data_IF_390242225493
#
_entry.id   IF_390242225493
#
_cell.length_a   1.000
_cell.length_b   1.000
_cell.length_c   1.000
_cell.angle_alpha   90.00
_cell.angle_beta   90.00
_cell.angle_gamma   90.00
#
_symmetry.space_group_name_H-M   'P 1'
#
loop_
_entity.id
_entity.type
_entity.pdbx_description
1 polymer ?
#
# COMPACT_ATOMS: atom_id res chain seq x y z
N UNK A 1 18.38 -0.64 37.83
CA UNK A 1 17.15 0.39 37.35
C UNK A 1 17.22 -0.74 36.28
N UNK A 2 15.55 -1.53 35.93
CA UNK A 2 15.88 -2.44 34.34
C UNK A 2 14.43 -2.27 34.33
N UNK A 3 13.71 -0.91 34.36
CA UNK A 3 12.65 -1.12 34.29
C UNK A 3 11.70 -0.97 32.20
N UNK A 4 13.34 -0.71 31.72
CA UNK A 4 12.66 0.47 29.65
C UNK A 4 12.96 -1.49 29.19
N UNK A 5 12.34 -3.11 29.64
CA UNK A 5 12.82 -4.06 28.49
C UNK A 5 11.46 -4.57 28.24
N UNK A 6 10.37 -4.29 29.49
CA UNK A 6 8.79 -5.50 29.16
C UNK A 6 8.31 -4.66 28.34
N UNK A 7 8.13 -3.78 27.58
CA UNK A 7 7.14 -3.44 26.62
C UNK A 7 7.88 -3.85 25.05
N UNK A 8 8.73 -4.39 25.04
CA UNK A 8 9.50 -5.53 24.05
C UNK A 8 8.66 -6.72 23.74
N UNK A 9 7.79 -6.94 24.90
CA UNK A 9 7.79 -8.78 24.41
C UNK A 9 6.71 -8.94 24.19
N UNK A 10 5.71 -7.53 23.76
CA UNK A 10 3.95 -7.98 23.37
C UNK A 10 4.44 -9.25 22.01
N UNK A 11 4.84 -8.69 21.16
CA UNK A 11 4.98 -9.41 19.44
C UNK A 11 6.27 -10.21 19.48
N UNK A 12 6.85 -10.41 20.47
CA UNK A 12 7.85 -11.67 20.79
C UNK A 12 7.33 -12.99 20.60
N UNK A 13 5.92 -13.30 20.50
CA UNK A 13 5.40 -14.89 20.41
C UNK A 13 4.83 -14.64 19.25
N UNK A 14 5.08 -16.06 18.21
CA UNK A 14 3.84 -16.29 16.86
C UNK A 14 2.83 -15.63 16.99
N UNK A 15 1.94 -16.30 17.82
CA UNK A 15 0.86 -15.81 18.41
C UNK A 15 -0.17 -14.56 18.20
N UNK A 16 0.57 -13.72 19.29
CA UNK A 16 0.49 -12.37 19.07
C UNK A 16 1.15 -11.46 17.82
N UNK A 17 2.08 -12.27 16.86
CA UNK A 17 2.50 -11.68 15.94
C UNK A 17 1.10 -11.93 14.47
N UNK A 18 0.73 -13.32 14.48
CA UNK A 18 -0.71 -13.21 13.95
C UNK A 18 -1.37 -12.57 14.01
N UNK A 19 -2.14 -12.52 15.46
CA UNK A 19 -2.83 -11.72 15.63
C UNK A 19 -3.40 -10.26 15.26
N UNK A 20 -1.83 -9.92 15.11
CA UNK A 20 -1.30 -8.15 15.05
C UNK A 20 -1.79 -7.72 13.50
N UNK A 21 -0.82 -8.70 12.44
CA UNK A 21 -1.12 -8.62 11.24
C UNK A 21 -2.75 -9.24 10.99
N UNK A 22 -3.43 -9.70 11.65
CA UNK A 22 -4.84 -9.98 11.47
C UNK A 22 -5.53 -8.92 11.38
N UNK A 23 -5.69 -8.05 12.52
CA UNK A 23 -6.05 -6.94 12.88
C UNK A 23 -5.80 -5.68 11.48
N UNK A 24 -4.62 -5.84 11.10
CA UNK A 24 -3.89 -5.09 10.62
C UNK A 24 -5.05 -5.03 9.21
N UNK A 25 -4.71 -6.47 8.39
CA UNK A 25 -4.96 -6.84 7.31
C UNK A 25 -6.77 -6.81 7.43
N UNK A 26 -7.42 -6.78 8.35
CA UNK A 26 -8.89 -6.62 8.24
C UNK A 26 -8.81 -5.12 8.44
N UNK A 27 -8.32 -4.24 8.99
CA UNK A 27 -8.12 -3.02 8.58
C UNK A 27 -8.22 -2.47 7.35
N UNK A 28 -7.20 -2.69 7.26
CA UNK A 28 -7.12 -2.11 5.78
C UNK A 28 -7.82 -3.06 4.74
N UNK A 29 -8.26 -4.09 4.39
CA UNK A 29 -9.46 -4.54 3.63
C UNK A 29 -10.62 -3.55 4.18
N UNK A 30 -11.41 -3.48 5.48
CA UNK A 30 -12.71 -2.54 5.54
C UNK A 30 -12.11 -1.18 5.19
N UNK A 31 -11.14 -0.92 5.16
CA UNK A 31 -11.33 0.98 4.59
C UNK A 31 -10.60 0.89 3.09
N UNK A 32 -10.22 0.03 2.81
CA UNK A 32 -10.12 -0.47 0.87
C UNK A 32 -12.01 -0.48 0.83
N UNK A 33 -12.63 -0.90 1.14
CA UNK A 33 -14.19 -1.09 0.92
C UNK A 33 -14.56 -0.14 1.01
N UNK A 34 -14.41 0.61 2.34
CA UNK A 34 -15.42 1.26 2.77
C UNK A 34 -14.37 3.26 1.71
N UNK A 35 -13.28 3.44 1.47
CA UNK A 35 -12.79 4.26 0.53
C UNK A 35 -13.31 4.51 -0.70
N UNK A 36 -13.19 2.73 -1.23
CA UNK A 36 -14.14 2.97 -2.70
C UNK A 36 -15.38 2.69 -2.49
N UNK A 37 -16.35 2.39 -1.46
CA UNK A 37 -17.85 2.32 -1.72
C UNK A 37 -18.72 3.25 -1.27
N UNK A 38 -18.23 4.02 -0.10
CA UNK A 38 -18.84 5.22 0.46
C UNK A 38 -17.79 5.81 0.63
N UNK A 39 -17.10 6.74 -0.40
CA UNK A 39 -15.92 8.02 -0.19
C UNK A 39 -16.60 8.79 0.20
N UNK A 40 -17.93 9.23 -0.60
CA UNK A 40 -18.63 10.73 0.31
C UNK A 40 -18.63 10.74 2.03
N UNK A 41 -19.14 9.29 2.65
CA UNK A 41 -19.52 9.10 3.71
C UNK A 41 -17.96 9.23 4.68
N UNK A 42 -17.23 8.50 4.30
CA UNK A 42 -15.52 8.65 4.76
C UNK A 42 -15.47 10.00 4.96
N UNK A 43 -14.74 10.70 3.84
CA UNK A 43 -14.90 12.18 4.00
C UNK A 43 -15.63 13.13 4.62
N UNK A 44 -17.00 12.71 4.41
CA UNK A 44 -17.57 13.76 5.97
C UNK A 44 -17.26 13.31 7.29
N UNK A 45 -16.94 12.30 7.34
CA UNK A 45 -16.64 11.37 9.18
C UNK A 45 -14.94 12.26 9.18
N UNK A 46 -14.63 12.17 8.31
CA UNK A 46 -12.94 12.34 8.61
C UNK A 46 -12.53 14.02 8.44
N UNK A 47 -13.36 14.96 7.51
CA UNK A 47 -13.43 16.02 7.12
C UNK A 47 -14.75 16.89 7.40
N UNK A 48 -14.86 17.08 8.47
CA UNK A 48 -16.76 17.37 8.68
C UNK A 48 -16.82 18.81 7.65
N UNK A 49 -15.89 19.90 8.08
CA UNK A 49 -16.06 21.09 7.80
C UNK A 49 -15.12 21.66 6.22
N UNK A 50 -14.79 20.45 5.29
CA UNK A 50 -13.96 20.36 4.28
C UNK A 50 -15.37 20.32 3.14
N UNK A 51 -14.76 21.75 2.32
CA UNK A 51 -15.82 21.67 0.59
C UNK A 51 -15.37 20.60 0.13
N UNK A 52 -15.70 19.45 -0.21
CA UNK A 52 -15.20 18.61 -1.35
C UNK A 52 -15.88 18.14 -2.20
N UNK A 53 -14.30 18.43 -3.16
CA UNK A 53 -15.11 18.44 -4.76
C UNK A 53 -14.90 16.67 -5.08
N UNK A 54 -15.22 16.05 -6.66
CA UNK A 54 -15.80 15.14 -7.01
C UNK A 54 -13.99 14.46 -7.39
N UNK A 55 -13.30 15.34 -7.48
CA UNK A 55 -11.40 14.84 -7.58
C UNK A 55 -11.09 14.42 -6.57
N UNK A 56 -11.79 15.36 -5.12
CA UNK A 56 -11.18 14.25 -3.63
C UNK A 56 -12.24 13.12 -3.76
N UNK A 57 -12.99 12.53 -3.93
CA UNK A 57 -13.76 11.75 -4.06
C UNK A 57 -12.86 10.46 -4.75
N UNK A 58 -13.00 10.66 -6.03
CA UNK A 58 -11.80 10.01 -7.19
C UNK A 58 -10.80 9.52 -6.02
N UNK A 59 -9.83 10.42 -5.36
CA UNK A 59 -9.03 10.73 -4.80
C UNK A 59 -8.65 9.90 -3.90
N UNK A 60 -9.32 9.45 -2.89
CA UNK A 60 -9.91 8.64 -1.60
C UNK A 60 -10.11 7.41 -2.09
N UNK A 61 -11.48 7.26 -3.67
CA UNK A 61 -11.07 6.06 -3.91
C UNK A 61 -10.00 5.25 -4.23
N UNK A 62 -8.97 5.67 -4.99
CA UNK A 62 -7.77 5.50 -5.71
C UNK A 62 -6.91 5.30 -4.40
N UNK A 63 -7.05 6.25 -3.26
CA UNK A 63 -6.21 5.94 -2.10
C UNK A 63 -6.75 4.52 -1.20
N UNK A 64 -7.95 4.35 -1.22
CA UNK A 64 -8.59 3.10 -1.16
C UNK A 64 -7.95 1.65 -1.99
N UNK A 65 -8.07 1.98 -3.23
CA UNK A 65 -7.69 0.31 -3.35
C UNK A 65 -6.03 0.27 -3.32
N UNK A 66 -5.31 0.96 -3.01
CA UNK A 66 -3.87 0.80 -2.68
C UNK A 66 -3.79 0.35 -1.10
N UNK A 67 -5.09 0.71 -0.72
CA UNK A 67 -5.26 -0.28 1.06
C UNK A 67 -5.63 -2.12 0.21
N UNK A 68 -5.52 -2.52 -0.83
CA UNK A 68 -5.82 -3.83 -0.90
C UNK A 68 -4.36 -4.57 -1.04
N UNK A 69 -4.02 -3.82 -1.60
CA UNK A 69 -2.13 -4.46 -1.38
C UNK A 69 -1.68 -4.57 0.10
N UNK A 70 -1.78 -3.50 1.02
CA UNK A 70 -1.99 -3.62 2.28
C UNK A 70 -2.24 -4.86 2.87
N UNK A 71 -3.77 -5.17 2.72
CA UNK A 71 -4.66 -6.36 3.23
C UNK A 71 -3.80 -7.20 2.32
N UNK A 72 -3.59 -8.03 1.29
CA UNK A 72 -2.73 -8.87 0.99
C UNK A 72 -1.24 -9.08 1.64
N UNK A 73 -0.90 -7.84 2.11
CA UNK A 73 0.92 -8.40 2.15
C UNK A 73 0.57 -8.76 4.23
N UNK A 74 -0.20 -7.96 4.82
CA UNK A 74 -0.55 -8.22 5.78
C UNK A 74 -1.37 -9.33 6.36
N UNK A 75 -1.81 -10.22 5.47
CA UNK A 75 -2.58 -11.76 5.38
C UNK A 75 -1.82 -12.85 5.14
N UNK A 76 -0.52 -12.16 4.40
CA UNK A 76 0.37 -13.40 4.15
C UNK A 76 1.44 -13.22 5.31
N UNK A 77 1.64 -11.87 6.26
CA UNK A 77 2.63 -12.29 7.16
C UNK A 77 1.93 -12.63 8.35
N UNK A 78 0.69 -13.05 8.52
CA UNK A 78 -0.01 -13.63 9.54
C UNK A 78 0.37 -14.50 9.20
N UNK A 79 0.09 -15.67 7.96
CA UNK A 79 0.54 -16.94 7.99
C UNK A 79 1.77 -17.26 7.72
N UNK A 80 2.62 -16.57 7.79
CA UNK A 80 4.19 -16.32 8.38
C UNK A 80 4.50 -16.72 9.26
N UNK A 81 3.61 -15.65 10.09
CA UNK A 81 3.85 -15.57 11.92
C UNK A 81 3.27 -17.01 12.02
N UNK A 82 2.42 -17.70 11.72
CA UNK A 82 1.88 -18.38 12.30
C UNK A 82 2.73 -19.85 11.94
N UNK A 83 3.35 -19.74 11.40
CA UNK A 83 4.16 -21.11 10.79
C UNK A 83 5.50 -20.29 10.85
N UNK A 84 5.95 -19.63 11.61
CA UNK A 84 7.13 -19.30 12.22
C UNK A 84 8.15 -18.69 10.96
N UNK A 85 7.80 -18.15 9.60
CA UNK A 85 8.12 -17.80 8.65
C UNK A 85 9.28 -16.53 8.51
N UNK A 86 8.64 -15.65 9.33
CA UNK A 86 8.98 -14.56 9.39
C UNK A 86 10.12 -13.97 9.66
N UNK A 87 10.98 -14.96 9.88
CA UNK A 87 12.60 -14.48 10.06
C UNK A 87 13.00 -13.99 8.31
N UNK A 88 12.22 -15.07 7.49
CA UNK A 88 13.00 -15.29 6.05
C UNK A 88 12.85 -13.78 5.73
N UNK A 89 13.99 -12.98 4.47
CA UNK A 89 14.45 -12.27 3.91
C UNK A 89 13.10 -11.86 3.06
N UNK A 90 12.28 -12.49 2.73
CA UNK A 90 11.04 -12.03 1.97
C UNK A 90 9.84 -11.17 3.27
N UNK A 91 9.55 -11.78 4.40
CA UNK A 91 8.59 -11.31 4.86
C UNK A 91 9.47 -10.09 5.68
N UNK A 92 10.47 -10.47 5.90
CA UNK A 92 11.47 -9.30 6.48
C UNK A 92 11.06 -7.96 5.44
N UNK A 93 11.51 -7.77 4.31
CA UNK A 93 11.51 -7.01 3.15
C UNK A 93 9.94 -6.53 3.49
N UNK A 94 8.44 -7.49 3.25
CA UNK A 94 7.15 -6.94 3.23
C UNK A 94 7.19 -6.06 4.38
N UNK A 95 7.43 -6.32 5.47
CA UNK A 95 7.30 -5.66 7.37
C UNK A 95 7.74 -4.45 7.11
N UNK A 96 8.96 -4.33 6.34
CA UNK A 96 9.75 -2.99 6.07
C UNK A 96 9.24 -2.16 5.06
N UNK A 97 8.54 -2.72 4.18
CA UNK A 97 7.65 -2.21 3.19
C UNK A 97 6.67 -1.88 4.04
N UNK A 98 5.89 -2.41 4.89
CA UNK A 98 4.76 -1.67 5.83
C UNK A 98 5.23 -0.58 6.68
N UNK A 99 6.42 -0.85 7.29
CA UNK A 99 6.90 0.25 8.06
C UNK A 99 7.12 1.62 7.37
N UNK A 100 7.09 1.34 5.64
CA UNK A 100 8.32 2.86 5.16
C UNK A 100 6.54 3.15 4.52
N UNK A 101 5.58 2.36 4.74
CA UNK A 101 4.41 2.28 3.99
C UNK A 101 3.81 3.76 5.51
N UNK A 102 3.96 3.35 6.47
CA UNK A 102 3.14 4.15 7.18
C UNK A 102 4.00 5.19 8.18
N UNK A 103 5.22 5.19 8.04
CA UNK A 103 6.14 6.52 7.69
C UNK A 103 5.82 7.47 6.44
N UNK A 104 5.44 7.10 5.29
CA UNK A 104 4.92 8.38 4.04
C UNK A 104 3.76 8.21 4.84
N UNK A 105 2.86 7.93 5.08
CA UNK A 105 1.19 8.58 5.58
C UNK A 105 1.62 9.26 6.40
N UNK A 106 2.40 9.07 7.50
CA UNK A 106 2.54 10.31 8.71
C UNK A 106 3.33 11.15 7.88
N UNK A 107 4.41 11.28 6.92
CA UNK A 107 4.93 12.53 6.11
C UNK A 107 4.01 13.26 5.59
N UNK A 108 3.19 12.22 4.59
CA UNK A 108 2.10 13.45 3.93
C UNK A 108 1.37 13.92 5.03
N UNK A 109 0.67 13.29 5.90
CA UNK A 109 -0.04 13.83 6.96
C UNK A 109 0.72 15.48 7.30
N UNK A 110 1.70 15.05 8.15
CA UNK A 110 2.42 16.20 8.58
C UNK A 110 2.78 17.45 7.26
N UNK A 111 3.13 17.15 6.10
CA UNK A 111 3.50 17.99 5.61
C UNK A 111 2.04 18.76 4.62
N UNK A 112 1.06 17.91 4.57
CA UNK A 112 -0.58 18.51 5.22
C UNK A 112 -1.24 19.17 6.01
N UNK A 113 -1.19 18.90 7.27
CA UNK A 113 -1.07 19.35 8.24
C UNK A 113 -1.53 21.02 8.88
N UNK A 114 -0.89 21.41 8.86
CA UNK A 114 -0.85 23.17 8.66
C UNK A 114 -2.57 23.60 7.50
N UNK A 115 -2.67 23.13 6.93
CA UNK A 115 -3.61 23.46 5.36
C UNK A 115 -4.44 23.19 5.94
N UNK A 116 -4.70 21.41 6.61
CA UNK A 116 -5.84 20.46 6.64
C UNK A 116 -6.31 20.63 8.18
N UNK A 117 -5.46 20.94 9.19
CA UNK A 117 -6.07 20.04 10.84
C UNK A 117 -7.35 20.65 11.42
N UNK A 118 -7.38 21.67 10.91
CA UNK A 118 -9.03 22.52 11.08
C UNK A 118 -10.18 22.00 10.55
N UNK A 119 -9.77 21.31 9.70
CA UNK A 119 -11.10 20.51 9.02
C UNK A 119 -10.52 19.26 9.49
N UNK A 120 -10.20 18.56 10.16
CA UNK A 120 -9.80 17.28 10.50
C UNK A 120 -11.58 17.02 12.16
N UNK A 121 -12.13 15.96 12.09
CA UNK A 121 -12.63 15.56 12.85
C UNK A 121 -11.50 14.97 13.42
N UNK A 122 -11.08 15.58 14.72
CA UNK A 122 -10.36 15.51 15.69
C UNK A 122 -9.99 13.60 15.83
N UNK A 123 -10.80 12.94 16.40
CA UNK A 123 -11.43 11.91 16.80
C UNK A 123 -10.67 11.09 15.82
N UNK A 124 -10.65 11.12 14.31
CA UNK A 124 -10.62 10.42 13.04
C UNK A 124 -8.93 10.77 13.07
N UNK A 125 -8.60 12.17 12.97
CA UNK A 125 -6.98 12.38 12.85
C UNK A 125 -6.27 11.41 13.84
N UNK A 126 -6.36 11.57 15.22
CA UNK A 126 -6.13 10.62 16.30
C UNK A 126 -5.68 8.93 15.97
N UNK A 127 -6.84 8.60 15.44
CA UNK A 127 -7.51 7.04 14.87
C UNK A 127 -6.58 7.32 13.67
N UNK A 128 -6.37 7.96 12.58
CA UNK A 128 -5.37 7.82 11.75
C UNK A 128 -3.73 7.50 11.91
N UNK A 129 -3.37 8.83 12.44
CA UNK A 129 -2.31 8.79 13.30
C UNK A 129 -1.79 7.34 14.22
N UNK A 130 -2.88 7.11 14.88
CA UNK A 130 -2.81 5.99 16.31
C UNK A 130 -2.03 5.02 15.26
N UNK A 131 -3.57 4.48 13.95
CA UNK A 131 -3.14 3.32 13.17
C UNK A 131 -1.70 3.36 12.40
N UNK A 132 -1.54 4.29 11.75
CA UNK A 132 0.09 4.51 11.19
C UNK A 132 1.15 4.31 12.26
N UNK A 133 1.02 4.47 13.23
CA UNK A 133 2.18 4.53 14.30
C UNK A 133 1.66 3.08 14.86
N UNK A 134 0.95 2.52 15.17
CA UNK A 134 0.49 1.45 15.28
C UNK A 134 1.02 0.25 14.68
N UNK A 135 0.47 0.14 13.56
CA UNK A 135 0.92 -0.52 12.14
C UNK A 135 2.09 -0.40 12.28
N UNK A 136 3.12 0.46 12.07
CA UNK A 136 4.57 0.90 11.79
C UNK A 136 5.50 -0.02 13.30
N UNK A 137 5.04 0.64 14.21
CA UNK A 137 5.30 -0.56 15.56
C UNK A 137 5.56 -1.63 15.43
N UNK A 138 4.41 -2.24 14.92
CA UNK A 138 4.39 -3.52 14.68
C UNK A 138 5.28 -4.19 14.05
N UNK A 139 5.37 -3.72 12.89
CA UNK A 139 6.19 -4.39 11.77
C UNK A 139 7.73 -3.98 12.58
N UNK A 140 8.72 -2.81 12.89
CA UNK A 140 9.41 -3.01 13.46
C UNK A 140 9.68 -3.57 14.45
N UNK A 141 8.44 -3.44 15.39
CA UNK A 141 9.11 -4.90 16.74
C UNK A 141 9.00 -6.18 15.97
N UNK A 142 8.69 -6.55 15.30
CA UNK A 142 8.49 -7.95 14.62
C UNK A 142 10.13 -8.39 14.17
N UNK A 143 10.24 -7.37 13.30
CA UNK A 143 11.58 -6.98 12.44
C UNK A 143 12.43 -7.29 13.71
N UNK A 144 12.65 -6.65 14.68
CA UNK A 144 14.17 -6.73 15.63
C UNK A 144 13.66 -7.88 16.72
N UNK A 145 12.84 -8.49 16.37
CA UNK A 145 12.82 -9.70 17.41
C UNK A 145 12.79 -11.04 16.63
N UNK A 146 12.88 -10.94 15.29
CA UNK A 146 13.14 -11.79 14.44
C UNK A 146 14.33 -12.06 13.13
N UNK A 147 14.97 -10.82 13.44
CA UNK A 147 16.46 -10.67 12.28
C UNK A 147 17.74 -11.11 12.95
N UNK A 148 17.14 -11.02 14.38
CA UNK A 148 18.49 -11.66 14.74
C UNK A 148 20.13 -10.26 14.74
N UNK A 149 19.52 -9.53 13.54
CA UNK A 149 20.42 -8.50 13.03
C UNK A 149 19.93 -7.33 13.53
N UNK A 150 19.35 -6.87 14.35
CA UNK A 150 18.76 -5.68 14.59
C UNK A 150 17.18 -5.47 13.83
N UNK A 151 17.43 -3.78 13.54
CA UNK A 151 16.30 -3.20 12.63
C UNK A 151 16.79 -3.17 11.28
N UNK A 152 17.82 -3.60 10.94
CA UNK A 152 18.12 -3.60 9.29
C UNK A 152 17.75 -4.36 8.34
N UNK A 153 17.03 -3.65 7.53
CA UNK A 153 16.26 -5.25 6.54
C UNK A 153 17.30 -5.63 6.00
N UNK A 154 16.61 -6.22 5.02
CA UNK A 154 17.85 -7.61 4.46
C UNK A 154 17.95 -6.29 3.21
N UNK A 155 19.15 -6.95 2.57
CA UNK A 155 19.41 -6.07 1.55
C UNK A 155 18.63 -6.59 -0.10
N UNK A 156 18.09 -5.40 -0.27
CA UNK A 156 17.11 -5.31 -1.64
C UNK A 156 18.19 -6.07 -2.57
N UNK A 157 17.66 -7.14 -3.58
CA UNK A 157 18.24 -8.03 -4.40
C UNK A 157 18.40 -7.33 -5.64
N UNK A 158 19.24 -6.40 -6.04
CA UNK A 158 19.41 -6.00 -7.16
C UNK A 158 19.90 -6.17 -8.47
N UNK A 159 20.19 -7.53 -8.56
CA UNK A 159 20.79 -8.39 -9.03
C UNK A 159 19.51 -8.43 -10.69
N UNK A 160 20.40 -8.27 -11.60
CA UNK A 160 19.45 -8.38 -13.11
C UNK A 160 18.33 -9.58 -12.87
N UNK A 161 17.28 -9.25 -13.85
CA UNK A 161 16.20 -10.34 -13.63
C UNK A 161 16.46 -11.25 -14.51
N UNK A 162 16.00 -12.58 -13.97
CA UNK A 162 16.79 -13.89 -14.80
C UNK A 162 15.65 -14.52 -15.63
N UNK A 163 14.75 -13.98 -15.73
CA UNK A 163 13.45 -14.59 -16.20
C UNK A 163 12.64 -13.69 -17.18
N UNK A 164 11.44 -13.73 -17.91
CA UNK A 164 10.67 -12.98 -18.47
C UNK A 164 9.40 -12.36 -17.43
N UNK A 165 9.15 -13.86 -16.68
CA UNK A 165 8.18 -12.96 -15.03
C UNK A 165 8.87 -11.65 -14.18
N UNK A 166 10.27 -12.33 -14.02
CA UNK A 166 10.98 -11.36 -13.44
C UNK A 166 10.82 -10.30 -13.89
N UNK A 167 11.51 -9.93 -14.90
CA UNK A 167 11.21 -8.94 -15.77
C UNK A 167 10.34 -7.88 -16.00
N UNK A 168 9.08 -8.55 -15.65
CA UNK A 168 7.97 -7.74 -15.97
C UNK A 168 7.68 -7.13 -14.31
N UNK A 169 7.98 -8.23 -13.10
CA UNK A 169 7.95 -7.64 -12.01
C UNK A 169 9.19 -6.02 -11.62
N UNK A 170 9.91 -6.53 -12.23
CA UNK A 170 11.37 -5.26 -12.01
C UNK A 170 10.63 -3.82 -12.59
N UNK A 171 9.98 -4.46 -13.91
CA UNK A 171 9.27 -3.12 -14.20
C UNK A 171 7.97 -2.60 -13.74
N UNK A 172 7.35 -3.15 -13.41
CA UNK A 172 6.18 -2.87 -12.04
C UNK A 172 7.10 -2.32 -11.10
N UNK A 173 8.07 -2.65 -10.00
CA UNK A 173 8.55 -2.10 -9.07
C UNK A 173 9.21 -0.41 -9.75
N UNK A 174 9.58 -0.51 -11.10
CA UNK A 174 10.28 0.80 -11.41
C UNK A 174 8.58 2.33 -11.99
N UNK A 175 7.75 1.39 -12.23
CA UNK A 175 6.46 2.21 -12.64
C UNK A 175 5.71 2.47 -11.28
N UNK A 176 5.88 1.83 -10.19
CA UNK A 176 5.77 2.11 -8.91
C UNK A 176 6.18 3.16 -8.59
N UNK A 177 7.55 3.37 -8.52
CA UNK A 177 8.61 4.18 -7.79
C UNK A 177 8.19 5.55 -8.71
N UNK A 178 8.09 5.35 -9.99
CA UNK A 178 7.64 6.56 -10.77
C UNK A 178 6.29 7.21 -10.26
N UNK A 179 5.22 6.32 -9.98
CA UNK A 179 4.00 7.02 -9.49
C UNK A 179 4.09 7.25 -8.42
N UNK A 180 5.21 6.96 -7.54
CA UNK A 180 5.23 7.84 -5.93
C UNK A 180 5.99 8.99 -6.12
N UNK A 181 6.82 8.90 -7.11
CA UNK A 181 7.09 10.69 -7.75
C UNK A 181 6.36 11.38 -7.99
N UNK A 182 5.34 11.02 -8.51
CA UNK A 182 4.14 11.69 -9.39
C UNK A 182 3.12 12.00 -8.43
N UNK A 183 2.96 11.13 -7.73
CA UNK A 183 2.07 11.81 -6.19
C UNK A 183 2.15 13.35 -5.52
N UNK A 184 3.88 13.09 -5.84
CA UNK A 184 4.46 14.50 -5.53
C UNK A 184 4.20 16.09 -6.41
N UNK A 185 4.52 15.21 -7.61
CA UNK A 185 4.49 16.33 -8.95
C UNK A 185 3.14 17.47 -9.04
N UNK A 186 3.53 18.02 -9.52
CA UNK A 186 2.32 18.75 -9.94
C UNK A 186 1.20 18.14 -10.47
N UNK A 187 -0.03 18.41 -10.42
CA UNK A 187 -1.10 17.55 -11.00
C UNK A 187 -0.76 17.46 -12.45
N UNK A 188 -1.16 17.24 -13.64
CA UNK A 188 -1.33 17.35 -14.68
C UNK A 188 -2.15 16.54 -15.85
N UNK A 189 -2.62 15.02 -14.87
CA UNK A 189 -3.19 14.30 -15.74
C UNK A 189 -4.74 14.40 -15.22
N UNK A 190 -5.21 15.00 -14.17
CA UNK A 190 -6.58 15.84 -13.35
C UNK A 190 -7.15 16.85 -13.62
N UNK A 191 -7.78 16.88 -14.88
CA UNK A 191 -8.33 18.70 -15.50
C UNK A 191 -9.89 19.09 -14.92
N UNK A 192 -10.35 18.03 -13.94
CA UNK A 192 -11.48 18.31 -13.43
C UNK A 192 -11.22 19.85 -12.14
N UNK A 193 -12.63 20.19 -11.57
CA UNK A 193 -12.47 21.90 -10.88
C UNK A 193 -11.79 21.54 -9.43
N UNK A 194 -11.88 22.94 -9.60
CA UNK A 194 -10.75 23.83 -8.32
C UNK A 194 -10.44 23.17 -7.98
N UNK A 195 -8.66 22.88 -7.29
CA UNK A 195 -8.39 22.17 -6.13
C UNK A 195 -9.05 22.25 -4.74
N UNK A 196 -9.58 21.60 -4.25
CA UNK A 196 -9.81 21.69 -2.53
C UNK A 196 -8.75 21.78 -1.81
N UNK A 197 -9.00 22.09 -0.61
CA UNK A 197 -8.10 22.15 0.73
C UNK A 197 -7.48 20.95 0.93
N UNK A 198 -8.18 20.13 0.34
CA UNK A 198 -7.61 18.35 0.78
C UNK A 198 -7.54 17.72 -0.12
N UNK A 199 -7.29 18.05 -1.54
CA UNK A 199 -6.78 17.13 -2.82
C UNK A 199 -5.49 17.13 -2.74
N UNK A 200 -4.66 17.94 -2.24
CA UNK A 200 -3.29 17.38 -1.99
C UNK A 200 -2.93 16.55 -1.24
N UNK A 201 -3.70 16.50 0.17
CA UNK A 201 -3.61 15.72 1.13
C UNK A 201 -3.81 14.49 0.67
N UNK A 202 -5.27 14.41 -0.51
CA UNK A 202 -5.89 12.90 -0.60
C UNK A 202 -5.07 12.08 -1.73
N UNK A 203 -4.30 13.05 -3.03
CA UNK A 203 -3.32 12.48 -3.66
C UNK A 203 -2.17 12.29 -3.01
N UNK A 204 -1.40 12.89 -1.75
CA UNK A 204 -0.46 12.51 -1.53
C UNK A 204 -0.33 11.11 -0.66
N UNK A 205 -1.19 10.56 -0.39
CA UNK A 205 -1.87 9.30 0.10
C UNK A 205 -1.93 8.08 -0.18
N UNK A 206 -1.58 8.46 -2.19
CA UNK A 206 -2.13 7.35 -2.77
C UNK A 206 -0.43 7.19 -2.96
N UNK A 207 0.64 7.53 -2.41
CA UNK A 207 2.42 7.26 -2.82
C UNK A 207 2.75 6.29 -1.86
N UNK A 208 2.11 6.39 -0.38
CA UNK A 208 2.91 4.95 0.39
C UNK A 208 2.28 4.04 -0.09
N UNK A 209 1.26 3.88 -0.45
CA UNK A 209 0.02 2.62 -0.86
C UNK A 209 0.94 2.16 -2.37
N UNK A 210 1.27 2.70 -3.20
CA UNK A 210 2.41 2.39 -4.46
C UNK A 210 3.65 2.11 -3.90
N UNK A 211 4.06 2.59 -3.10
CA UNK A 211 5.36 2.42 -2.24
C UNK A 211 5.30 0.97 -2.06
N UNK A 212 4.38 0.76 -1.36
CA UNK A 212 4.18 -0.86 -0.70
C UNK A 212 3.80 -1.93 -1.97
N UNK A 213 3.43 -1.61 -3.14
CA UNK A 213 3.15 -1.96 -4.44
C UNK A 213 4.50 -2.17 -4.86
N UNK A 214 5.55 -1.15 -5.03
CA UNK A 214 6.51 -1.84 -5.80
C UNK A 214 7.97 -2.23 -4.67
N UNK A 215 7.40 -2.78 -3.59
CA UNK A 215 8.21 -3.28 -2.66
C UNK A 215 7.72 -5.27 -2.97
N UNK A 216 6.58 -5.05 -2.97
CA UNK A 216 5.29 -6.32 -3.10
C UNK A 216 6.20 -6.66 -4.77
N UNK A 217 6.45 -6.11 -5.40
CA UNK A 217 7.29 -6.62 -6.78
C UNK A 217 8.33 -6.81 -6.86
N UNK A 218 9.09 -6.29 -5.92
CA UNK A 218 10.55 -6.85 -5.99
C UNK A 218 10.78 -8.04 -5.14
N UNK A 219 9.72 -8.78 -4.15
CA UNK A 219 9.43 -9.67 -3.49
C UNK A 219 8.99 -10.61 -4.51
N UNK A 220 8.19 -10.33 -5.28
CA UNK A 220 7.54 -11.29 -6.17
C UNK A 220 8.64 -11.91 -7.48
N UNK A 221 9.69 -10.31 -7.49
CA UNK A 221 10.59 -10.20 -8.59
C UNK A 221 11.62 -11.73 -7.93
N UNK A 222 12.08 -11.36 -6.61
CA UNK A 222 12.91 -12.89 -6.15
C UNK A 222 12.11 -13.81 -6.27
N UNK A 223 10.74 -13.72 -5.92
CA UNK A 223 10.35 -15.19 -6.21
C UNK A 223 10.12 -15.97 -6.86
N UNK A 224 10.27 -15.09 -8.63
CA UNK A 224 9.97 -15.53 -9.57
C UNK A 224 11.40 -16.02 -10.19
N UNK A 225 12.78 -15.14 -10.09
CA UNK A 225 13.54 -15.83 -10.02
C UNK A 225 14.31 -17.07 -9.46
N UNK A 226 13.64 -17.61 -8.30
CA UNK A 226 13.97 -18.77 -7.72
C UNK A 226 12.57 -19.45 -7.97
N UNK A 227 12.22 -19.47 -8.69
CA UNK A 227 10.89 -20.71 -9.50
C UNK A 227 9.86 -20.78 -8.40
N UNK A 228 9.55 -19.93 -6.98
CA UNK A 228 8.78 -20.06 -5.63
C UNK A 228 7.75 -19.70 -6.08
N UNK A 229 6.71 -19.22 -7.09
CA UNK A 229 5.66 -17.62 -7.25
C UNK A 229 4.36 -19.10 -7.16
N UNK A 230 4.73 -20.13 -7.03
CA UNK A 230 3.46 -20.68 -6.97
C UNK A 230 3.27 -21.07 -5.36
N UNK A 231 4.08 -20.95 -4.18
CA UNK A 231 3.79 -20.78 -3.13
C UNK A 231 2.66 -20.14 -2.45
N UNK A 232 1.39 -19.86 -1.62
CA UNK A 232 0.36 -19.30 -1.17
C UNK A 232 0.60 -17.87 -1.28
N UNK A 233 1.78 -17.35 -0.13
CA UNK A 233 2.26 -16.24 -0.29
C UNK A 233 2.10 -15.18 -1.25
N UNK A 234 2.98 -15.90 -2.36
CA UNK A 234 3.29 -14.87 -3.80
C UNK A 234 2.25 -15.34 -4.26
N UNK A 235 1.01 -16.13 -4.27
CA UNK A 235 0.06 -15.83 -4.73
C UNK A 235 -1.05 -14.94 -3.86
N UNK A 236 -1.17 -14.55 -3.12
CA UNK A 236 -1.82 -13.80 -2.50
C UNK A 236 -1.43 -13.04 -2.60
N UNK A 237 0.08 -12.06 -3.06
CA UNK A 237 0.33 -10.88 -3.09
C UNK A 237 0.27 -11.16 -4.30
N UNK A 238 0.00 -11.18 -5.69
CA UNK A 238 -0.32 -11.67 -6.86
C UNK A 238 -1.74 -11.02 -7.05
N UNK A 239 -2.56 -11.79 -5.97
CA UNK A 239 -4.26 -11.23 -6.19
C UNK A 239 -4.46 -10.03 -5.70
N UNK A 240 -3.65 -9.32 -4.66
CA UNK A 240 -3.54 -8.18 -4.06
C UNK A 240 -3.13 -6.74 -5.35
N UNK A 241 -1.91 -7.39 -5.93
CA UNK A 241 -1.46 -6.51 -6.39
C UNK A 241 -2.69 -5.99 -8.25
N UNK A 242 -3.36 -7.82 -8.88
CA UNK A 242 -4.18 -7.59 -9.56
C UNK A 242 -5.16 -6.74 -9.34
N UNK A 243 -5.67 -7.36 -7.66
CA UNK A 243 -7.04 -6.20 -7.40
C UNK A 243 -6.49 -4.35 -7.08
N UNK A 244 -5.64 -4.17 -6.60
CA UNK A 244 -5.25 -2.55 -6.95
C UNK A 244 -5.30 -2.32 -8.34
N UNK A 245 -4.45 -2.53 -9.23
CA UNK A 245 -4.40 -2.45 -10.22
C UNK A 245 -6.04 -2.37 -11.30
N UNK A 246 -6.62 -3.45 -10.66
CA UNK A 246 -7.92 -3.34 -11.79
C UNK A 246 -8.75 -2.16 -11.18
N UNK A 247 -8.91 -1.81 -9.54
CA UNK A 247 -9.55 -1.04 -8.76
C UNK A 247 -9.22 0.03 -9.57
N UNK A 248 -7.98 0.68 -9.42
CA UNK A 248 -7.21 1.70 -9.81
C UNK A 248 -7.75 1.91 -11.29
N UNK A 249 -7.66 1.05 -12.11
CA UNK A 249 -8.01 0.91 -13.84
C UNK A 249 -9.61 1.43 -14.04
N UNK A 250 -10.40 1.08 -13.34
CA UNK A 250 -11.86 1.15 -12.94
C UNK A 250 -12.13 2.82 -12.42
N UNK A 251 -11.82 3.02 -11.37
CA UNK A 251 -11.76 4.38 -10.97
C UNK A 251 -10.90 5.28 -11.63
N UNK A 252 -9.91 5.22 -12.13
CA UNK A 252 -9.22 6.06 -13.04
C UNK A 252 -9.87 6.02 -14.54
N UNK A 253 -10.49 5.31 -15.05
CA UNK A 253 -11.52 5.15 -16.08
C UNK A 253 -12.45 5.65 -15.79
N UNK A 254 -13.20 5.73 -15.15
CA UNK A 254 -14.39 6.26 -14.33
C UNK A 254 -14.21 7.92 -14.42
N UNK A 255 -13.29 8.63 -13.97
CA UNK A 255 -12.45 9.49 -13.81
C UNK A 255 -12.64 9.84 -15.56
N UNK A 256 -12.10 9.58 -16.17
CA UNK A 256 -12.20 9.79 -18.07
C UNK A 256 -13.80 10.17 -18.49
N UNK A 257 -14.30 8.88 -17.93
CA UNK A 257 -15.99 9.08 -18.74
C UNK A 257 -16.53 10.06 -18.31
N UNK A 258 -16.36 10.84 -16.44
CA UNK A 258 -16.66 12.34 -16.34
C UNK A 258 -16.19 13.56 -16.30
N UNK A 259 -15.15 13.34 -17.86
CA UNK A 259 -14.60 14.33 -17.72
C UNK A 259 -13.67 15.48 -16.71
N UNK A 260 -13.20 14.22 -15.71
CA UNK A 260 -12.39 14.46 -14.16
C UNK A 260 -10.67 14.68 -14.61
N UNK A 261 -10.86 13.94 -15.89
CA UNK A 261 -9.19 13.22 -16.80
C UNK A 261 -9.77 13.54 -18.69
N UNK A 262 -8.88 13.93 -19.48
CA UNK A 262 -9.01 14.14 -20.34
C UNK A 262 -8.39 12.97 -21.08
N UNK A 263 -9.09 12.49 -22.00
CA UNK A 263 -9.35 11.45 -23.31
C UNK A 263 -7.66 12.00 -24.12
N UNK A 264 -6.18 11.50 -23.72
CA UNK A 264 -5.30 12.24 -24.24
C UNK A 264 -4.14 10.75 -24.07
N UNK A 265 -3.42 10.93 -24.93
CA UNK A 265 -1.69 9.89 -24.66
C UNK A 265 -1.58 9.37 -23.46
N UNK A 266 -1.14 10.33 -22.64
CA UNK A 266 -0.52 10.04 -20.81
C UNK A 266 -1.71 9.31 -19.73
N UNK A 267 -2.77 9.64 -20.45
CA UNK A 267 -4.37 8.95 -19.59
C UNK A 267 -4.59 7.89 -19.97
N UNK A 268 -4.42 7.39 -21.63
CA UNK A 268 -4.74 6.16 -22.05
C UNK A 268 -3.83 5.31 -21.86
N UNK A 269 -2.35 5.90 -21.93
CA UNK A 269 -1.08 4.90 -21.42
C UNK A 269 -1.19 4.69 -19.86
N UNK A 270 -1.68 5.36 -19.16
CA UNK A 270 -1.69 4.95 -17.52
C UNK A 270 -2.12 4.42 -17.50
N UNK A 271 -3.77 4.42 -18.10
CA UNK A 271 -4.97 3.26 -17.46
C UNK A 271 -4.53 1.69 -18.43
N UNK A 272 -4.10 1.91 -19.42
CA UNK A 272 -3.57 0.99 -20.36
C UNK A 272 -2.23 0.12 -19.56
N UNK A 273 -1.29 0.93 -19.28
CA UNK A 273 -0.41 0.42 -17.92
C UNK A 273 -0.67 -0.15 -16.86
N UNK A 274 -2.03 0.35 -16.13
CA UNK A 274 -2.67 -0.37 -14.61
C UNK A 274 -3.37 -1.79 -15.41
N UNK A 275 -4.21 -1.82 -16.75
CA UNK A 275 -4.93 -3.07 -17.10
C UNK A 275 -3.57 -3.93 -17.21
N UNK A 276 -2.31 -3.66 -17.84
CA UNK A 276 -1.84 -4.26 -18.15
C UNK A 276 -0.47 -5.48 -17.02
N UNK A 277 -0.38 -4.60 -15.64
CA UNK A 277 -0.17 -5.11 -14.38
C UNK A 277 -0.99 -5.69 -13.77
N UNK A 278 -2.54 -5.45 -13.89
CA UNK A 278 -3.22 -6.40 -13.89
C UNK A 278 -3.31 -7.69 -13.98
N UNK A 279 -4.20 -7.62 -15.23
CA UNK A 279 -3.72 -8.86 -16.02
C UNK A 279 -2.58 -9.52 -15.98
N UNK A 280 -1.05 -8.91 -15.73
CA UNK A 280 0.03 -9.68 -15.94
C UNK A 280 0.10 -10.55 -14.44
N UNK A 281 -0.61 -9.90 -13.29
CA UNK A 281 -0.30 -10.37 -11.40
C UNK A 281 -1.54 -11.66 -11.49
N UNK A 282 -2.80 -11.26 -12.28
CA UNK A 282 -3.63 -12.26 -12.11
C UNK A 282 -3.19 -13.19 -13.36
N UNK A 283 -2.47 -13.09 -14.35
CA UNK A 283 -1.73 -14.66 -14.80
C UNK A 283 -1.48 -15.38 -14.08
N UNK A 284 -0.25 -14.43 -13.49
CA UNK A 284 0.81 -15.38 -12.45
C UNK A 284 0.48 -16.05 -11.40
N UNK A 285 -0.84 -15.40 -10.80
CA UNK A 285 -1.29 -16.10 -9.70
C UNK A 285 -2.33 -17.36 -10.13
N UNK A 286 -2.92 -17.34 -11.62
CA UNK A 286 -3.66 -18.43 -11.41
C UNK A 286 -2.70 -19.63 -12.45
N UNK A 287 -1.32 -19.30 -13.19
CA UNK A 287 -0.49 -20.23 -13.71
C UNK A 287 0.72 -20.67 -13.07
N UNK A 288 1.38 -20.41 -12.14
CA UNK A 288 2.20 -20.14 -11.50
C UNK A 288 1.80 -21.47 -10.58
N UNK A 289 2.68 -22.73 -10.50
CA UNK A 289 2.76 -24.07 -10.13
C UNK A 289 3.45 -24.06 -8.63
N UNK A 290 3.08 -25.13 -7.68
CA UNK A 290 4.34 -25.02 -6.72
C UNK A 290 5.13 -25.82 -7.12
#
# INVERSE_FOLDING_TARGET
MSYGVRHIALFASPKNQASAFTALAATSAILSVLSVVEPQAVLHIALPEAYTSDLDVTFLRIAGVTLAASAAVEYSLKHAAESQLLKSATYQRLMAGCALKSVGFLAVLAANTPSTLQLWSLPVWLAYVGTAVAAGAINLSVISNTSGKGLAPPPLDLNLPQNPTSWGYATCTALYLLTVLACFAPETLYTGDSYSAVTPLLKGVWAPGFLLAAVMSLVLKDASDRGRLGASTFKNLNLGLAALEYGYSIIFGSAILSDQVDIDLPAMSNLGGSLLIATFALYTYATAKK
#
